data_IF_448678490060
#
_entry.id   IF_448678490060
#
_cell.length_a   1.000
_cell.length_b   1.000
_cell.length_c   1.000
_cell.angle_alpha   90.00
_cell.angle_beta   90.00
_cell.angle_gamma   90.00
#
_symmetry.space_group_name_H-M   'P 1'
#
loop_
_entity.id
_entity.type
_entity.pdbx_description
1 polymer ?
#
# COMPACT_ATOMS: atom_id res chain seq x y z
N UNK A 1 -6.77 -65.83 -17.27
CA UNK A 1 -7.00 -64.27 -17.17
C UNK A 1 -7.94 -64.05 -18.10
N UNK A 2 -9.29 -63.33 -17.63
CA UNK A 2 -9.62 -62.28 -18.13
C UNK A 2 -9.26 -61.14 -18.46
N UNK A 3 -8.72 -60.71 -19.84
CA UNK A 3 -8.92 -59.06 -19.94
C UNK A 3 -9.88 -58.57 -20.26
N UNK A 4 -10.14 -57.58 -19.08
CA UNK A 4 -11.91 -57.30 -19.96
C UNK A 4 -10.98 -55.67 -20.37
N UNK A 5 -11.63 -56.00 -21.48
CA UNK A 5 -11.25 -55.28 -22.42
C UNK A 5 -12.03 -53.79 -22.26
N UNK A 6 -11.48 -52.53 -22.40
CA UNK A 6 -12.12 -51.34 -22.01
C UNK A 6 -12.98 -50.97 -23.11
N UNK A 7 -14.12 -50.69 -23.23
CA UNK A 7 -15.10 -50.99 -24.68
C UNK A 7 -15.00 -49.20 -25.03
N UNK A 8 -15.18 -48.98 -26.26
CA UNK A 8 -15.17 -47.51 -26.75
C UNK A 8 -15.56 -46.43 -26.10
N UNK A 9 -17.09 -46.91 -25.50
CA UNK A 9 -18.52 -46.23 -25.32
C UNK A 9 -18.08 -45.81 -23.96
N UNK A 10 -17.38 -46.51 -22.95
CA UNK A 10 -16.73 -46.06 -21.43
C UNK A 10 -15.61 -45.05 -21.70
N UNK A 11 -14.81 -44.84 -22.54
CA UNK A 11 -13.73 -44.16 -22.71
C UNK A 11 -14.66 -42.76 -23.30
N UNK A 12 -15.40 -43.02 -23.84
CA UNK A 12 -16.66 -41.67 -24.82
C UNK A 12 -17.05 -40.94 -23.36
N UNK A 13 -17.73 -41.93 -22.66
CA UNK A 13 -18.26 -41.61 -21.35
C UNK A 13 -17.26 -40.71 -20.13
N UNK A 14 -16.42 -41.45 -19.91
CA UNK A 14 -15.50 -40.74 -19.34
C UNK A 14 -14.46 -39.59 -19.67
N UNK A 15 -14.37 -39.37 -20.93
CA UNK A 15 -14.07 -38.18 -21.49
C UNK A 15 -14.94 -37.02 -21.76
N UNK A 16 -16.10 -37.51 -22.12
CA UNK A 16 -17.17 -36.38 -21.57
C UNK A 16 -17.67 -35.64 -20.16
N UNK A 17 -17.24 -36.48 -18.78
CA UNK A 17 -17.79 -36.23 -17.64
C UNK A 17 -16.37 -35.91 -17.73
N UNK A 18 -15.25 -35.72 -17.81
CA UNK A 18 -14.09 -35.28 -17.25
C UNK A 18 -14.18 -33.86 -18.20
N UNK A 19 -14.57 -33.44 -19.61
CA UNK A 19 -14.63 -32.53 -20.01
C UNK A 19 -15.85 -31.54 -19.30
N UNK A 20 -17.21 -31.91 -18.60
CA UNK A 20 -17.60 -31.14 -17.76
C UNK A 20 -17.56 -30.73 -16.59
N UNK A 21 -16.66 -31.90 -15.53
CA UNK A 21 -15.90 -31.35 -14.69
C UNK A 21 -14.75 -29.86 -14.94
N UNK A 22 -14.50 -30.21 -15.92
CA UNK A 22 -13.06 -29.02 -16.09
C UNK A 22 -13.36 -27.96 -16.62
N UNK A 23 -14.82 -27.82 -17.12
CA UNK A 23 -15.49 -26.59 -17.99
C UNK A 23 -16.42 -25.74 -16.50
N UNK A 24 -16.55 -26.77 -15.30
CA UNK A 24 -16.94 -25.78 -14.01
C UNK A 24 -15.99 -25.26 -12.96
N UNK A 25 -14.53 -26.43 -13.03
CA UNK A 25 -13.49 -26.46 -11.86
C UNK A 25 -12.95 -25.31 -12.25
N UNK A 26 -12.31 -24.54 -13.62
CA UNK A 26 -11.34 -23.84 -13.95
C UNK A 26 -11.85 -22.52 -13.76
N UNK A 27 -13.49 -21.79 -14.09
CA UNK A 27 -13.74 -20.77 -13.66
C UNK A 27 -13.65 -20.51 -11.66
N UNK A 28 -13.87 -21.22 -11.00
CA UNK A 28 -13.53 -21.11 -9.53
C UNK A 28 -12.50 -21.18 -9.24
N UNK A 29 -11.56 -21.25 -9.71
CA UNK A 29 -9.85 -21.35 -9.46
C UNK A 29 -9.76 -19.66 -9.66
N UNK A 30 -9.95 -19.23 -10.97
CA UNK A 30 -10.17 -17.59 -10.85
C UNK A 30 -10.75 -16.85 -10.15
N UNK A 31 -11.52 -17.50 -9.67
CA UNK A 31 -12.98 -16.47 -8.74
C UNK A 31 -12.13 -16.49 -7.54
N UNK A 32 -11.10 -17.59 -6.90
CA UNK A 32 -10.17 -17.70 -6.05
C UNK A 32 -9.54 -16.56 -6.09
N UNK A 33 -8.32 -16.38 -6.86
CA UNK A 33 -7.33 -15.71 -7.25
C UNK A 33 -7.41 -14.04 -6.80
N UNK A 34 -9.05 -13.71 -7.76
CA UNK A 34 -9.55 -12.42 -7.88
C UNK A 34 -10.09 -12.46 -6.53
N UNK A 35 -10.68 -12.96 -5.80
CA UNK A 35 -10.72 -12.76 -3.79
C UNK A 35 -9.84 -12.53 -3.51
N UNK A 36 -8.87 -13.39 -3.97
CA UNK A 36 -7.38 -12.95 -2.65
C UNK A 36 -6.98 -11.76 -3.10
N UNK A 37 -6.47 -11.31 -4.19
CA UNK A 37 -6.01 -10.28 -5.00
C UNK A 37 -7.07 -8.82 -4.25
N UNK A 38 -8.14 -8.97 -4.36
CA UNK A 38 -9.11 -7.85 -3.86
C UNK A 38 -8.91 -7.63 -1.83
N UNK A 39 -8.79 -8.62 -1.40
CA UNK A 39 -8.72 -9.01 -0.14
C UNK A 39 -7.18 -8.32 0.29
N UNK A 40 -6.33 -8.47 -0.02
CA UNK A 40 -4.92 -8.05 0.34
C UNK A 40 -4.84 -6.09 -0.74
N UNK A 41 -5.36 -6.27 -1.45
CA UNK A 41 -5.37 -4.58 -1.94
C UNK A 41 -6.50 -3.96 -0.46
N UNK A 42 -7.79 -4.34 -0.44
CA UNK A 42 -8.03 -3.76 0.45
C UNK A 42 -7.58 -3.27 1.97
N UNK A 43 -7.03 -4.77 2.56
CA UNK A 43 -5.96 -4.40 3.71
C UNK A 43 -5.31 -3.18 3.42
N UNK A 44 -3.86 -3.36 2.09
CA UNK A 44 -3.18 -2.67 2.06
C UNK A 44 -3.74 -1.01 1.67
N UNK A 45 -4.71 -0.68 1.22
CA UNK A 45 -5.42 0.81 0.93
C UNK A 45 -5.45 0.94 2.79
N UNK A 46 -6.30 0.00 3.51
CA UNK A 46 -6.39 0.52 4.82
C UNK A 46 -5.51 0.87 5.79
N UNK A 47 -3.96 0.04 5.48
CA UNK A 47 -2.63 0.24 6.03
C UNK A 47 -2.58 1.52 5.84
N UNK A 48 -2.73 1.98 4.43
CA UNK A 48 -1.82 3.43 3.66
C UNK A 48 -2.43 4.11 4.56
N UNK A 49 -4.42 4.27 4.41
CA UNK A 49 -4.95 4.94 5.16
C UNK A 49 -4.64 5.46 6.71
N UNK A 50 -4.49 4.73 7.69
CA UNK A 50 -4.23 4.33 9.01
C UNK A 50 -3.16 5.28 8.95
N UNK A 51 -1.76 4.82 8.51
CA UNK A 51 -0.90 5.30 8.61
C UNK A 51 -0.44 7.23 8.20
N UNK A 52 -0.94 6.88 7.24
CA UNK A 52 -1.07 8.53 6.90
C UNK A 52 -2.12 9.82 7.77
N UNK A 53 -3.08 9.47 8.55
CA UNK A 53 -4.15 9.67 9.30
C UNK A 53 -3.18 9.92 10.56
N UNK A 54 -2.26 8.56 10.64
CA UNK A 54 -1.26 8.70 12.47
C UNK A 54 -0.43 9.75 11.98
N UNK A 55 0.52 9.85 10.88
CA UNK A 55 1.37 10.74 10.52
C UNK A 55 1.08 12.31 10.82
N UNK A 56 -0.07 12.32 9.63
CA UNK A 56 -0.81 13.82 10.01
C UNK A 56 -1.57 14.10 11.16
N UNK A 57 -1.99 13.27 12.08
CA UNK A 57 -2.55 13.41 13.77
C UNK A 57 -1.12 13.98 14.46
N UNK A 58 0.37 13.07 13.84
CA UNK A 58 1.54 13.70 14.41
C UNK A 58 2.58 14.76 14.23
N UNK A 59 1.78 15.48 13.47
CA UNK A 59 2.18 16.30 12.60
C UNK A 59 1.47 17.59 12.71
N UNK A 60 0.31 17.75 13.38
CA UNK A 60 -0.67 18.76 13.89
C UNK A 60 0.35 19.27 14.89
N UNK A 61 1.18 18.41 15.52
CA UNK A 61 2.27 19.83 16.67
C UNK A 61 3.35 20.46 15.40
N UNK A 62 3.53 21.51 15.83
CA UNK A 62 4.42 22.42 14.88
C UNK A 62 5.81 21.88 14.98
N UNK A 63 6.42 21.61 16.00
CA UNK A 63 7.82 21.06 16.41
C UNK A 63 7.97 19.79 15.31
N UNK A 64 7.44 18.85 15.33
CA UNK A 64 6.94 17.41 14.74
C UNK A 64 6.65 17.32 13.26
N UNK A 65 6.06 19.00 12.87
CA UNK A 65 5.53 19.46 11.36
C UNK A 65 7.41 19.71 11.11
N UNK A 66 7.78 20.45 11.27
CA UNK A 66 9.13 21.80 11.25
C UNK A 66 10.11 20.52 11.05
N UNK A 67 10.17 19.39 11.71
CA UNK A 67 11.42 18.26 11.91
C UNK A 67 10.85 17.60 10.61
N UNK A 68 10.07 17.70 9.94
CA UNK A 68 9.10 16.08 9.43
C UNK A 68 9.59 14.71 10.22
N UNK A 69 9.19 14.47 11.30
CA UNK A 69 9.35 13.51 11.95
C UNK A 69 7.99 12.63 12.60
N UNK A 70 8.31 11.29 12.74
CA UNK A 70 7.13 10.76 12.78
C UNK A 70 7.69 9.54 14.27
N UNK A 71 7.39 9.28 15.02
CA UNK A 71 7.72 8.31 15.70
C UNK A 71 6.70 6.85 15.80
N UNK A 72 6.52 5.93 14.96
CA UNK A 72 5.64 4.77 15.19
C UNK A 72 5.71 4.27 16.34
N UNK A 73 4.56 3.65 16.89
CA UNK A 73 4.42 3.19 18.42
C UNK A 73 4.93 1.45 18.05
N UNK A 74 5.20 1.04 16.56
CA UNK A 74 5.88 -0.15 16.18
C UNK A 74 6.98 0.31 15.05
N UNK A 75 7.54 -0.92 14.57
CA UNK A 75 8.26 -0.80 13.64
C UNK A 75 7.25 -0.58 12.01
N UNK A 76 7.50 -0.07 11.57
CA UNK A 76 6.95 -0.15 10.06
C UNK A 76 6.78 -1.55 9.49
N UNK A 77 5.87 -2.19 8.60
CA UNK A 77 6.03 -3.34 7.94
C UNK A 77 6.96 -3.06 6.87
N UNK A 78 7.75 -4.08 6.04
CA UNK A 78 8.82 -3.50 5.53
C UNK A 78 7.92 -3.73 4.16
N UNK A 79 7.04 -3.99 3.92
CA UNK A 79 6.60 -3.25 2.70
C UNK A 79 5.72 -2.39 2.46
N UNK A 80 6.25 -1.36 3.76
CA UNK A 80 5.22 -0.30 3.71
C UNK A 80 6.71 0.44 3.62
N UNK A 81 6.57 2.03 2.60
CA UNK A 81 7.28 3.16 2.62
C UNK A 81 6.42 4.35 2.71
N UNK A 82 7.26 5.32 3.54
CA UNK A 82 6.57 6.34 4.11
C UNK A 82 7.95 7.69 3.33
N UNK A 83 7.25 7.90 2.60
CA UNK A 83 7.75 9.89 2.19
C UNK A 83 7.56 10.98 2.38
N UNK A 84 8.33 11.96 2.05
CA UNK A 84 7.25 13.52 2.63
C UNK A 84 8.13 14.02 1.64
N UNK A 85 7.41 15.10 0.92
CA UNK A 85 7.95 16.53 0.08
C UNK A 85 7.62 17.23 0.62
N UNK A 86 8.32 18.60 0.64
CA UNK A 86 7.87 19.81 0.83
C UNK A 86 7.21 20.45 -0.54
N UNK A 87 6.32 21.34 -0.72
CA UNK A 87 5.47 22.03 -1.78
C UNK A 87 5.59 23.02 -1.72
N UNK A 88 5.75 23.61 -2.72
CA UNK A 88 5.52 25.48 -2.34
C UNK A 88 4.09 25.40 -2.15
N UNK A 89 3.33 26.88 -1.98
CA UNK A 89 2.04 27.65 -1.82
C UNK A 89 1.25 27.43 -2.32
N UNK A 90 1.40 26.53 -3.76
CA UNK A 90 0.65 26.07 -4.79
C UNK A 90 0.26 24.75 -5.10
N UNK A 91 1.11 24.07 -3.93
CA UNK A 91 0.76 22.38 -4.28
C UNK A 91 1.90 21.65 -5.40
N UNK A 92 2.88 22.62 -6.47
CA UNK A 92 3.25 22.26 -7.26
C UNK A 92 4.80 21.63 -7.15
N UNK A 93 5.30 21.90 -6.54
CA UNK A 93 6.68 21.46 -7.20
C UNK A 93 7.40 21.06 -5.56
N UNK A 94 7.18 19.62 -5.74
CA UNK A 94 7.59 18.77 -4.66
C UNK A 94 9.09 18.83 -4.69
N UNK A 95 9.51 19.16 -3.57
CA UNK A 95 11.33 18.78 -3.21
C UNK A 95 10.97 17.15 -1.92
N UNK A 96 12.00 16.58 -2.01
CA UNK A 96 12.38 15.95 -1.26
C UNK A 96 12.87 15.81 0.11
N UNK A 97 11.89 15.26 1.18
CA UNK A 97 12.30 15.59 2.56
C UNK A 97 12.36 13.92 2.85
N UNK A 98 13.33 14.21 4.38
CA UNK A 98 13.99 12.74 4.93
C UNK A 98 12.57 12.94 5.85
N UNK A 99 12.35 11.98 6.21
CA UNK A 99 11.30 11.63 6.98
C UNK A 99 12.30 10.80 8.14
N UNK A 100 12.09 11.80 9.39
CA UNK A 100 12.71 11.26 10.98
C UNK A 100 12.25 10.52 11.78
N UNK A 101 12.50 8.90 11.75
CA UNK A 101 11.74 8.07 12.72
C UNK A 101 12.02 8.29 14.29
N UNK A 102 12.59 9.50 14.79
CA UNK A 102 12.87 10.04 16.08
C UNK A 102 12.97 11.45 15.83
N UNK A 103 11.62 12.12 17.00
CA UNK A 103 11.98 13.54 16.52
C UNK A 103 12.86 13.85 17.13
N UNK A 104 13.29 13.56 18.65
CA UNK A 104 14.21 13.77 19.86
C UNK A 104 15.38 14.22 18.98
N UNK A 105 16.11 13.57 17.79
CA UNK A 105 17.52 13.90 16.92
C UNK A 105 17.23 14.74 16.12
N UNK A 106 16.05 15.21 15.58
CA UNK A 106 15.40 15.27 14.16
C UNK A 106 15.48 16.44 14.32
N UNK A 107 16.88 17.48 13.55
CA UNK A 107 16.70 19.15 12.87
C UNK A 107 15.50 19.66 12.49
N UNK A 108 14.99 20.55 12.68
CA UNK A 108 14.54 21.41 11.94
C UNK A 108 14.61 21.63 10.51
N UNK A 109 13.74 21.32 9.50
CA UNK A 109 13.63 21.62 8.43
C UNK A 109 14.56 23.13 7.92
N UNK A 110 15.43 23.05 7.14
CA UNK A 110 16.42 24.74 7.00
C UNK A 110 15.44 25.80 6.36
N UNK A 111 14.13 25.40 5.62
CA UNK A 111 13.14 26.35 5.45
C UNK A 111 11.77 26.05 5.84
N UNK A 112 11.25 27.34 5.93
CA UNK A 112 9.82 27.20 6.25
C UNK A 112 8.95 26.97 4.84
N UNK A 113 8.15 25.16 5.49
CA UNK A 113 7.45 24.72 4.48
C UNK A 113 6.27 25.17 4.69
N UNK A 114 5.21 25.44 4.19
CA UNK A 114 3.78 25.98 4.16
C UNK A 114 3.03 24.70 4.32
N UNK A 115 3.39 23.65 3.23
CA UNK A 115 2.70 22.44 2.42
C UNK A 115 3.68 21.14 2.70
N UNK A 116 3.28 20.17 2.87
CA UNK A 116 3.96 19.17 2.74
C UNK A 116 3.03 17.61 2.22
N UNK A 117 3.39 17.13 1.04
CA UNK A 117 3.11 15.96 0.97
C UNK A 117 3.51 14.86 1.42
N UNK A 118 2.79 14.35 2.10
CA UNK A 118 2.83 12.59 2.69
C UNK A 118 2.67 11.80 1.51
N UNK A 119 3.52 10.89 1.27
CA UNK A 119 3.02 9.38 0.30
C UNK A 119 3.68 8.26 1.28
N UNK A 120 2.52 7.54 1.47
CA UNK A 120 2.68 5.85 1.87
C UNK A 120 2.26 4.74 0.75
N UNK A 121 3.11 4.52 0.77
CA UNK A 121 3.46 3.47 -0.37
C UNK A 121 3.50 2.07 0.16
N UNK A 122 1.94 1.12 -0.11
CA UNK A 122 2.60 -0.39 0.39
C UNK A 122 2.63 -1.45 -0.94
N UNK A 123 3.77 -2.43 -0.80
CA UNK A 123 4.00 -2.90 -1.40
C UNK A 123 3.52 -4.24 -1.14
N UNK A 124 3.76 -5.63 -2.36
CA UNK A 124 3.37 -6.52 -2.62
C UNK A 124 5.31 -7.73 -1.53
N UNK A 125 4.50 -7.93 -0.44
CA UNK A 125 5.98 -8.75 0.47
C UNK A 125 6.59 -9.71 -0.59
N UNK A 126 5.66 -9.90 -1.47
CA UNK A 126 7.05 -11.32 -2.36
C UNK A 126 7.27 -10.52 -3.69
N UNK A 127 6.70 -9.03 -4.04
CA UNK A 127 7.57 -8.43 -5.43
C UNK A 127 7.57 -6.94 -4.85
N UNK A 128 8.41 -6.39 -4.21
CA UNK A 128 8.76 -5.11 -3.97
C UNK A 128 8.55 -4.02 -4.96
N UNK A 129 8.57 -4.30 -6.48
CA UNK A 129 8.16 -3.52 -7.23
C UNK A 129 6.80 -3.51 -7.77
N UNK A 130 5.76 -4.56 -6.91
CA UNK A 130 4.71 -4.68 -7.66
C UNK A 130 3.95 -3.50 -5.95
N UNK A 131 3.35 -2.52 -6.38
CA UNK A 131 2.22 -1.51 -5.30
C UNK A 131 0.63 -2.30 -5.05
N UNK A 132 0.51 -2.21 -4.03
CA UNK A 132 -0.92 -2.75 -3.65
C UNK A 132 -1.47 -1.59 -3.29
N UNK A 133 -0.91 -0.47 -2.76
CA UNK A 133 -1.48 0.95 -2.76
C UNK A 133 -0.85 2.04 -2.76
N UNK A 134 -1.36 3.09 -2.67
CA UNK A 134 -0.37 4.09 -3.12
C UNK A 134 -1.32 5.38 -2.28
N UNK A 135 -1.42 6.08 -1.15
CA UNK A 135 -2.36 7.30 -0.47
C UNK A 135 -1.27 8.32 -0.46
N UNK A 136 -1.57 9.57 -1.16
CA UNK A 136 -0.72 10.81 -1.00
C UNK A 136 -1.78 11.71 -0.32
N UNK A 137 -1.21 12.56 0.63
CA UNK A 137 -1.84 13.32 1.28
C UNK A 137 -1.25 14.87 1.59
N UNK A 138 -1.93 15.92 1.28
CA UNK A 138 -1.14 17.56 1.61
C UNK A 138 -1.77 18.07 2.96
N UNK A 139 -0.87 18.00 3.84
CA UNK A 139 -0.44 18.43 5.38
C UNK A 139 -0.10 19.65 5.32
N UNK A 140 -1.00 20.59 5.61
CA UNK A 140 -0.42 22.33 6.23
C UNK A 140 0.13 22.36 7.32
N UNK A 141 0.81 23.20 7.36
CA UNK A 141 1.74 23.54 8.58
C UNK A 141 0.72 23.97 9.71
N UNK A 142 0.68 23.40 10.75
CA UNK A 142 -0.18 24.08 11.98
C UNK A 142 0.01 25.05 12.55
N UNK A 143 1.03 25.76 12.12
CA UNK A 143 1.53 27.13 12.36
C UNK A 143 1.62 28.02 11.02
N UNK A 144 1.00 29.27 11.34
CA UNK A 144 0.72 30.43 10.38
C UNK A 144 2.35 30.79 9.59
N UNK A 145 2.74 31.36 8.84
CA UNK A 145 3.43 31.73 7.97
C UNK A 145 4.29 33.09 8.88
N UNK A 146 5.82 33.17 9.32
CA UNK A 146 6.39 33.74 9.69
C UNK A 146 5.83 35.45 9.59
N UNK A 147 5.38 36.67 10.24
CA UNK A 147 4.84 37.94 9.43
C UNK A 147 5.96 38.35 9.54
N UNK A 148 6.73 38.97 7.61
CA UNK A 148 7.96 39.63 7.66
C UNK A 148 7.27 41.21 8.52
#
# INVERSE_FOLDING_TARGET
MRQQGLTLVEVLVAIAIFAAILAVVVPLVGFFRLNSQSTRTLNATTLAQNLVEEVRGFWQDPDHYNKTCYEPASPLPSQVSLRAYALDATGGNPSPLTVNYSCASATPDAAYVSLKRMEVVVQDPRNATKVLARVTVDVPNPTPPPIN
#
